data_IF_214584625221
#
_entry.id   IF_214584625221
#
_cell.length_a   1.000
_cell.length_b   1.000
_cell.length_c   1.000
_cell.angle_alpha   90.00
_cell.angle_beta   90.00
_cell.angle_gamma   90.00
#
_symmetry.space_group_name_H-M   'P 1'
#
loop_
_entity.id
_entity.type
_entity.pdbx_description
1 polymer ?
#
# COMPACT_ATOMS: atom_id res chain seq x y z
N UNK A 1 -5.78 9.54 -21.46
CA UNK A 1 -4.43 9.20 -21.83
C UNK A 1 -3.21 9.48 -21.12
N UNK A 2 -2.36 9.13 -20.45
CA UNK A 2 -1.28 9.62 -20.09
C UNK A 2 0.21 9.68 -20.88
N UNK A 3 0.41 10.74 -21.47
CA UNK A 3 1.34 10.79 -22.24
C UNK A 3 2.89 10.86 -21.82
N UNK A 4 3.44 10.03 -22.42
CA UNK A 4 5.10 10.01 -21.94
C UNK A 4 5.90 11.19 -22.61
N UNK A 5 5.18 12.61 -22.74
CA UNK A 5 6.08 13.80 -23.12
C UNK A 5 7.33 13.59 -23.10
N UNK A 6 8.13 12.77 -22.09
CA UNK A 6 9.97 12.60 -22.03
C UNK A 6 10.31 12.08 -23.36
N UNK A 7 9.76 11.21 -23.62
CA UNK A 7 9.55 10.57 -24.83
C UNK A 7 9.71 11.22 -26.35
N UNK A 8 8.95 12.09 -26.06
CA UNK A 8 8.35 12.73 -27.42
C UNK A 8 9.78 13.54 -27.44
N UNK A 9 10.29 14.36 -26.33
CA UNK A 9 11.04 15.54 -26.50
C UNK A 9 12.59 14.75 -26.71
N UNK A 10 12.73 13.93 -25.66
CA UNK A 10 14.18 12.93 -26.25
C UNK A 10 14.17 12.52 -27.90
N UNK A 11 13.30 12.27 -28.66
CA UNK A 11 12.94 11.95 -29.93
C UNK A 11 13.26 12.87 -30.79
N UNK A 12 12.50 13.94 -30.26
CA UNK A 12 12.61 15.32 -31.69
C UNK A 12 14.32 15.45 -31.39
N UNK A 13 14.74 15.68 -29.82
CA UNK A 13 15.75 16.29 -30.07
C UNK A 13 17.09 15.19 -30.29
N UNK A 14 16.71 14.52 -30.45
CA UNK A 14 17.66 13.03 -31.11
C UNK A 14 17.86 13.46 -32.81
N UNK A 15 16.39 13.82 -33.09
CA UNK A 15 16.29 14.29 -34.69
C UNK A 15 16.73 15.67 -35.08
N UNK A 16 17.09 16.36 -33.93
CA UNK A 16 17.36 17.42 -34.26
C UNK A 16 16.75 18.63 -34.93
N UNK A 17 15.46 17.86 -34.24
CA UNK A 17 14.31 18.90 -34.84
C UNK A 17 13.64 19.68 -33.41
N UNK A 18 13.69 21.64 -34.30
CA UNK A 18 12.64 22.54 -33.67
C UNK A 18 11.09 22.06 -33.28
N UNK A 19 11.05 22.95 -32.18
CA UNK A 19 9.38 22.93 -31.92
C UNK A 19 8.82 23.59 -33.25
N UNK A 20 9.31 24.27 -34.16
CA UNK A 20 8.62 25.36 -35.16
C UNK A 20 8.95 23.61 -36.51
N UNK A 21 9.99 24.04 -36.67
CA UNK A 21 10.48 22.44 -37.39
C UNK A 21 9.11 21.60 -37.67
N UNK A 22 8.87 20.81 -36.38
CA UNK A 22 7.78 20.16 -36.49
C UNK A 22 6.46 20.64 -36.23
N UNK A 23 6.06 22.02 -36.32
CA UNK A 23 5.09 22.21 -36.56
C UNK A 23 4.83 22.21 -37.75
N UNK A 24 5.86 22.75 -38.21
CA UNK A 24 5.56 22.54 -40.10
C UNK A 24 5.84 21.33 -40.66
N UNK A 25 6.01 20.47 -40.00
CA UNK A 25 6.08 18.68 -40.73
C UNK A 25 4.63 18.48 -40.09
N UNK A 26 4.11 18.99 -39.65
CA UNK A 26 3.30 18.08 -38.79
C UNK A 26 1.46 18.84 -39.21
N UNK A 27 1.88 20.17 -39.60
CA UNK A 27 0.59 21.26 -39.53
C UNK A 27 -0.30 21.63 -37.86
N UNK A 28 0.52 20.90 -36.12
CA UNK A 28 0.30 21.46 -35.34
C UNK A 28 0.34 22.30 -34.88
N UNK A 29 0.41 23.53 -34.05
CA UNK A 29 0.63 24.22 -33.91
C UNK A 29 1.80 24.50 -32.82
N UNK A 30 2.96 25.95 -32.79
CA UNK A 30 4.10 25.59 -31.77
C UNK A 30 3.68 25.51 -30.68
N UNK A 31 2.84 25.79 -29.86
CA UNK A 31 1.86 26.74 -29.14
C UNK A 31 1.33 24.80 -28.34
N UNK A 32 0.76 24.37 -28.88
CA UNK A 32 -0.02 22.96 -29.15
C UNK A 32 1.43 21.97 -28.62
N UNK A 33 2.67 21.52 -29.10
CA UNK A 33 3.55 20.81 -28.95
C UNK A 33 4.33 21.29 -28.45
N UNK A 34 4.42 22.52 -27.24
CA UNK A 34 4.81 22.73 -26.45
C UNK A 34 4.09 22.50 -25.34
N UNK A 35 2.71 22.67 -25.07
CA UNK A 35 1.84 22.11 -24.55
C UNK A 35 1.75 20.70 -24.10
N UNK A 36 2.23 20.27 -25.04
CA UNK A 36 2.40 18.73 -24.86
C UNK A 36 3.78 18.03 -24.38
N UNK A 37 4.58 18.86 -24.95
CA UNK A 37 6.18 18.65 -24.28
C UNK A 37 6.07 18.95 -22.39
N UNK A 38 5.33 20.06 -22.17
CA UNK A 38 5.42 20.34 -20.58
C UNK A 38 4.35 19.17 -19.80
N UNK A 39 3.50 18.38 -20.89
CA UNK A 39 2.69 17.11 -19.82
C UNK A 39 1.10 17.98 -19.86
N UNK A 40 0.85 18.99 -20.89
CA UNK A 40 -0.25 19.50 -20.55
C UNK A 40 -1.66 18.48 -21.71
N UNK A 41 -2.33 18.82 -21.26
CA UNK A 41 -3.84 18.05 -22.05
C UNK A 41 -4.13 18.89 -23.32
N UNK A 42 -4.15 17.99 -24.53
CA UNK A 42 -3.53 18.05 -25.92
C UNK A 42 -4.78 16.88 -26.95
N UNK A 43 -5.11 17.46 -28.10
CA UNK A 43 -6.16 16.66 -28.99
C UNK A 43 -5.37 15.48 -29.28
N UNK A 44 -6.00 14.43 -29.36
CA UNK A 44 -5.96 13.06 -29.65
C UNK A 44 -4.93 13.17 -30.98
N UNK A 45 -5.89 13.57 -31.94
CA UNK A 45 -5.28 14.37 -33.27
C UNK A 45 -3.90 14.53 -33.46
N UNK A 46 -3.61 15.79 -32.33
CA UNK A 46 -1.96 16.66 -32.64
C UNK A 46 -1.24 15.76 -31.70
N UNK A 47 -1.44 14.64 -31.10
CA UNK A 47 -0.43 13.66 -30.79
C UNK A 47 -0.58 12.64 -31.56
N UNK A 48 -1.02 11.78 -32.38
CA UNK A 48 -1.08 11.21 -33.17
C UNK A 48 -0.23 11.54 -34.43
N UNK A 49 -0.42 12.70 -35.07
CA UNK A 49 0.95 13.77 -36.30
C UNK A 49 1.88 13.78 -35.28
N UNK A 50 1.94 13.89 -34.39
CA UNK A 50 3.57 14.53 -33.74
C UNK A 50 3.64 13.06 -33.94
N UNK A 51 3.22 11.26 -32.97
CA UNK A 51 4.17 10.24 -32.80
C UNK A 51 4.64 9.81 -34.05
N UNK A 52 3.36 10.23 -35.09
CA UNK A 52 3.95 9.59 -36.80
C UNK A 52 4.85 10.34 -36.91
N UNK A 53 5.27 12.06 -36.82
CA UNK A 53 6.26 12.40 -37.67
C UNK A 53 7.66 12.28 -36.74
N UNK A 54 7.81 11.96 -35.85
CA UNK A 54 8.97 11.20 -34.70
C UNK A 54 9.10 9.96 -35.12
N UNK A 55 8.57 9.14 -35.64
CA UNK A 55 8.45 7.60 -35.86
C UNK A 55 8.24 6.54 -34.80
N UNK A 56 7.03 7.13 -33.55
CA UNK A 56 6.65 6.68 -32.25
C UNK A 56 5.68 6.35 -32.71
N UNK A 57 5.71 4.85 -32.04
CA UNK A 57 4.17 4.44 -31.77
C UNK A 57 3.67 4.77 -30.81
N UNK A 58 2.18 4.48 -30.90
CA UNK A 58 0.83 4.52 -29.88
C UNK A 58 1.58 3.88 -28.29
N UNK A 59 2.11 2.56 -28.64
CA UNK A 59 3.05 2.00 -27.08
C UNK A 59 3.71 2.84 -27.03
N UNK A 60 4.50 3.69 -27.60
CA UNK A 60 6.07 4.03 -27.21
C UNK A 60 5.46 5.99 -26.25
N UNK A 61 4.49 6.34 -26.58
CA UNK A 61 3.76 7.43 -26.25
C UNK A 61 2.66 7.23 -25.19
N UNK A 62 2.06 6.00 -24.90
CA UNK A 62 1.01 6.03 -23.92
C UNK A 62 2.09 5.22 -22.49
N UNK A 63 1.94 5.97 -22.06
CA UNK A 63 2.27 4.99 -20.06
C UNK A 63 1.34 4.39 -20.20
N UNK A 64 1.33 2.95 -20.78
CA UNK A 64 1.47 1.66 -19.86
C UNK A 64 1.65 1.50 -18.98
N UNK A 65 1.14 1.19 -17.70
CA UNK A 65 1.45 0.96 -16.53
C UNK A 65 1.71 -0.83 -16.82
N UNK A 66 2.86 -1.01 -17.23
CA UNK A 66 3.41 -2.69 -17.25
C UNK A 66 3.03 -3.08 -15.72
N UNK A 67 3.38 -4.71 -16.29
CA UNK A 67 3.25 -5.27 -14.96
C UNK A 67 3.97 -5.02 -13.70
N UNK A 68 5.65 -4.72 -14.06
CA UNK A 68 6.71 -4.76 -13.80
C UNK A 68 6.41 -2.70 -12.97
N UNK A 69 5.96 -1.88 -13.75
CA UNK A 69 5.54 -1.16 -12.70
C UNK A 69 4.26 -0.73 -11.71
N UNK A 70 3.68 -2.25 -11.53
CA UNK A 70 2.68 -2.19 -10.80
C UNK A 70 3.25 -2.79 -9.34
N UNK A 71 3.98 -3.63 -9.96
CA UNK A 71 5.02 -4.61 -8.72
C UNK A 71 6.10 -3.51 -7.92
N UNK A 72 6.09 -3.05 -8.61
CA UNK A 72 6.92 -1.56 -7.98
C UNK A 72 6.45 -0.82 -7.28
N UNK A 73 5.40 -0.34 -7.74
CA UNK A 73 4.41 0.39 -6.72
C UNK A 73 4.01 -0.56 -5.39
N UNK A 74 3.90 -1.42 -5.54
CA UNK A 74 3.48 -2.47 -4.66
C UNK A 74 3.97 -2.70 -3.52
N UNK A 75 5.44 -3.15 -4.13
CA UNK A 75 6.90 -3.62 -3.14
C UNK A 75 7.08 -1.73 -2.65
N UNK A 76 7.11 -1.05 -3.03
CA UNK A 76 7.56 0.24 -2.21
C UNK A 76 6.51 1.01 -0.93
N UNK A 77 4.97 0.38 -1.43
CA UNK A 77 3.88 0.68 -0.44
C UNK A 77 4.49 -0.30 0.66
N UNK A 78 4.72 -1.58 0.76
CA UNK A 78 4.91 -2.87 1.57
C UNK A 78 6.28 -2.45 2.06
N UNK A 79 7.13 -1.88 1.52
CA UNK A 79 8.19 -1.34 2.39
C UNK A 79 8.04 0.11 3.33
N UNK A 80 7.20 0.96 2.90
CA UNK A 80 6.59 2.18 3.98
C UNK A 80 6.07 1.36 5.17
N UNK A 81 4.90 0.42 4.77
CA UNK A 81 4.26 -0.12 5.95
C UNK A 81 5.88 -0.94 6.74
N UNK A 82 6.31 -1.59 6.55
CA UNK A 82 7.49 -2.28 7.05
C UNK A 82 8.01 -1.64 7.76
N UNK A 83 8.39 -0.77 7.24
CA UNK A 83 9.73 0.21 8.16
C UNK A 83 8.66 1.81 8.62
N UNK A 84 7.67 1.51 8.70
CA UNK A 84 6.51 2.34 9.24
C UNK A 84 6.50 3.76 8.96
N UNK A 85 6.80 4.11 7.66
CA UNK A 85 7.54 5.48 7.26
C UNK A 85 5.99 6.22 6.35
N UNK A 86 4.92 5.95 7.52
CA UNK A 86 3.36 6.26 6.81
C UNK A 86 3.06 7.82 6.27
N UNK A 87 4.62 8.39 6.54
CA UNK A 87 4.24 9.99 5.55
C UNK A 87 4.63 9.81 4.33
N UNK A 88 4.93 9.11 3.64
CA UNK A 88 5.53 9.02 2.31
C UNK A 88 4.56 8.08 1.36
N UNK A 89 3.38 7.65 2.41
CA UNK A 89 2.43 7.15 1.61
C UNK A 89 1.32 7.89 0.31
N UNK A 90 1.22 9.07 0.90
CA UNK A 90 0.58 9.87 -0.38
C UNK A 90 1.33 10.76 -1.34
N UNK A 91 3.20 10.83 -1.30
CA UNK A 91 4.01 10.67 -2.18
C UNK A 91 3.47 9.29 -3.20
N UNK A 92 3.40 8.20 -2.85
CA UNK A 92 3.58 6.90 -3.57
C UNK A 92 2.06 6.80 -4.21
N UNK A 93 0.99 7.28 -3.91
CA UNK A 93 0.07 7.52 -4.12
C UNK A 93 -0.73 8.14 -5.23
N UNK A 94 0.18 9.44 -5.13
CA UNK A 94 0.10 10.57 -6.81
C UNK A 94 0.93 10.05 -7.75
N UNK A 95 1.47 8.77 -7.65
CA UNK A 95 2.40 8.61 -8.77
C UNK A 95 1.39 8.23 -10.06
N UNK A 96 0.33 7.40 -9.32
CA UNK A 96 -0.71 6.92 -10.48
C UNK A 96 -2.08 7.94 -9.95
N UNK A 97 -2.44 8.17 -11.42
CA UNK A 97 -4.48 8.21 -11.52
C UNK A 97 -5.19 7.91 -10.55
N UNK A 98 -6.50 7.98 -9.93
CA UNK A 98 -7.24 7.03 -9.35
C UNK A 98 -8.13 5.79 -10.42
N UNK A 99 -8.23 6.07 -11.82
CA UNK A 99 -8.16 5.03 -12.98
C UNK A 99 -7.10 3.99 -12.87
N UNK A 100 -5.86 4.49 -13.23
CA UNK A 100 -5.02 4.04 -12.97
C UNK A 100 -4.64 2.22 -11.77
N UNK A 101 -4.86 3.09 -10.73
CA UNK A 101 -5.13 2.95 -9.41
C UNK A 101 -6.21 1.91 -9.58
N UNK A 102 -7.62 1.99 -10.44
CA UNK A 102 -8.54 0.85 -10.81
C UNK A 102 -8.16 0.15 -11.93
N UNK A 103 -6.89 -0.10 -12.37
CA UNK A 103 -6.84 -0.89 -13.72
C UNK A 103 -6.80 -2.45 -13.08
N UNK A 104 -6.60 -2.78 -12.26
CA UNK A 104 -6.67 -4.25 -11.43
C UNK A 104 -7.53 -4.07 -9.84
N UNK A 105 -7.52 -5.81 -9.96
CA UNK A 105 -8.26 -5.79 -8.47
C UNK A 105 -6.97 -5.69 -7.39
N UNK A 106 -5.31 -6.12 -7.85
CA UNK A 106 -4.76 -5.79 -6.27
C UNK A 106 -4.43 -4.61 -6.54
N UNK A 107 -3.90 -3.75 -7.63
CA UNK A 107 -4.00 -2.30 -7.10
C UNK A 107 -5.47 -1.83 -6.31
N UNK A 108 -6.19 -1.98 -6.74
CA UNK A 108 -7.31 -1.67 -6.33
C UNK A 108 -7.63 -1.92 -4.31
N UNK A 109 -6.85 -2.97 -4.32
CA UNK A 109 -6.96 -2.95 -2.80
C UNK A 109 -6.02 -2.40 -1.94
N UNK A 110 -4.95 -2.07 -3.13
CA UNK A 110 -3.59 -1.45 -2.40
C UNK A 110 -3.79 0.09 -2.61
N UNK A 111 -4.62 0.72 -3.20
CA UNK A 111 -5.30 2.04 -3.03
C UNK A 111 -5.84 2.12 -2.04
N UNK A 112 -7.06 1.31 -2.01
CA UNK A 112 -8.42 1.56 -0.51
C UNK A 112 -7.33 1.32 0.46
N UNK A 113 -6.30 0.45 1.06
CA UNK A 113 -5.59 0.34 2.15
C UNK A 113 -5.11 1.40 2.66
N UNK A 114 -4.43 1.82 1.34
CA UNK A 114 -2.83 3.06 1.96
C UNK A 114 -4.35 4.33 2.04
N UNK A 115 -5.18 4.59 1.42
CA UNK A 115 -5.73 5.94 1.44
C UNK A 115 -6.62 5.76 2.92
N UNK A 116 -7.05 4.81 3.48
CA UNK A 116 -7.54 4.39 5.23
C UNK A 116 -5.95 4.24 5.85
N UNK A 117 -5.40 4.34 5.39
CA UNK A 117 -4.19 4.93 5.96
C UNK A 117 -3.95 6.50 6.35
N UNK A 118 -3.87 7.31 5.46
CA UNK A 118 -3.78 8.23 5.11
C UNK A 118 -5.14 8.94 6.31
N UNK A 119 -6.09 8.83 6.20
CA UNK A 119 -7.56 9.59 6.44
C UNK A 119 -7.37 8.57 7.84
N UNK A 120 -6.90 7.74 8.54
CA UNK A 120 -6.13 7.58 10.11
C UNK A 120 -5.51 8.36 10.48
N UNK A 121 -4.43 8.84 9.83
CA UNK A 121 -3.14 9.82 10.57
C UNK A 121 -4.05 11.42 10.31
N UNK A 122 -4.99 11.33 9.67
CA UNK A 122 -6.15 12.55 9.37
C UNK A 122 -7.39 12.48 10.21
N UNK A 123 -6.79 11.50 11.59
CA UNK A 123 -8.22 11.04 12.66
C UNK A 123 -9.46 11.01 11.84
N UNK A 124 -9.31 10.68 10.50
CA UNK A 124 -10.95 10.88 9.83
C UNK A 124 -10.91 8.78 9.76
N UNK A 125 -11.70 8.38 10.93
CA UNK A 125 -12.05 7.03 11.16
C UNK A 125 -12.83 6.45 10.46
N UNK A 126 -13.84 7.28 10.22
CA UNK A 126 -15.20 6.78 9.37
C UNK A 126 -14.35 6.36 7.98
N UNK A 127 -14.07 7.50 7.25
CA UNK A 127 -13.60 7.21 6.19
C UNK A 127 -11.98 6.01 5.92
N UNK A 128 -11.60 6.33 7.32
CA UNK A 128 -10.52 4.93 6.83
C UNK A 128 -11.30 3.29 6.70
N UNK A 129 -12.36 3.35 7.40
CA UNK A 129 -13.45 2.34 7.81
C UNK A 129 -14.00 1.90 6.19
N UNK A 130 -14.19 2.91 5.70
CA UNK A 130 -15.01 3.01 4.01
C UNK A 130 -14.75 2.09 3.31
N UNK A 131 -12.81 2.87 3.18
CA UNK A 131 -11.58 2.51 2.37
C UNK A 131 -11.30 1.16 2.62
N UNK A 132 -11.13 0.62 3.79
CA UNK A 132 -10.84 -0.51 4.35
C UNK A 132 -11.93 -1.80 4.35
N UNK A 133 -13.29 -1.53 4.38
CA UNK A 133 -14.02 -2.44 3.75
C UNK A 133 -14.24 -2.67 2.28
N UNK A 134 -14.00 -1.04 1.71
CA UNK A 134 -13.90 -1.81 0.26
C UNK A 134 -12.95 -2.68 -0.36
N UNK A 135 -11.92 -2.40 0.45
CA UNK A 135 -10.63 -3.36 0.20
C UNK A 135 -10.94 -4.67 0.51
N UNK A 136 -11.34 -5.10 1.69
CA UNK A 136 -11.69 -6.35 1.80
C UNK A 136 -13.06 -7.01 1.01
N UNK A 137 -13.98 -6.02 0.45
CA UNK A 137 -15.04 -6.54 -0.67
C UNK A 137 -14.61 -7.25 -1.79
N UNK A 138 -13.18 -6.17 -2.29
CA UNK A 138 -12.96 -6.23 -3.42
C UNK A 138 -11.68 -7.75 -3.39
N UNK A 139 -11.44 -8.01 -2.28
CA UNK A 139 -10.71 -8.90 -1.90
C UNK A 139 -11.32 -10.12 -2.48
N UNK A 140 -12.75 -10.07 -2.15
CA UNK A 140 -13.76 -11.28 -2.45
C UNK A 140 -13.31 -12.68 -1.54
N UNK A 141 -14.26 -13.27 -1.70
CA UNK A 141 -14.08 -15.09 -1.18
C UNK A 141 -13.24 -15.60 -2.15
N UNK A 142 -12.65 -16.78 -1.84
CA UNK A 142 -11.55 -17.20 -3.24
C UNK A 142 -10.50 -16.65 -4.11
N UNK A 143 -10.15 -15.33 -3.45
CA UNK A 143 -9.17 -15.07 -4.06
C UNK A 143 -7.47 -15.58 -4.10
N UNK A 144 -6.85 -14.97 -5.11
CA UNK A 144 -5.39 -15.21 -4.73
C UNK A 144 -4.53 -14.10 -4.24
N UNK A 145 -5.73 -13.42 -3.87
CA UNK A 145 -5.30 -12.32 -2.97
C UNK A 145 -5.74 -12.59 -1.23
N UNK A 146 -6.14 -13.50 -0.91
CA UNK A 146 -6.99 -13.75 0.37
C UNK A 146 -5.37 -13.33 1.64
N UNK A 147 -4.63 -13.40 1.67
CA UNK A 147 -3.51 -13.11 2.27
C UNK A 147 -2.84 -11.74 2.68
N UNK A 148 -4.43 -11.35 1.54
CA UNK A 148 -3.84 -9.78 2.29
C UNK A 148 -4.75 -9.43 3.07
N UNK A 149 -6.04 -9.72 3.39
CA UNK A 149 -7.04 -9.71 4.25
C UNK A 149 -6.44 -10.07 5.96
N UNK A 150 -5.28 -10.50 6.01
CA UNK A 150 -4.76 -10.37 7.19
C UNK A 150 -4.19 -8.97 7.43
N UNK A 151 -3.58 -8.05 6.43
CA UNK A 151 -2.95 -7.03 6.88
C UNK A 151 -4.11 -6.06 6.91
N UNK A 152 -4.98 -5.73 5.90
CA UNK A 152 -6.37 -5.31 5.84
C UNK A 152 -7.35 -5.54 7.49
N UNK A 153 -7.24 -6.61 7.75
CA UNK A 153 -7.98 -6.40 9.26
C UNK A 153 -7.12 -6.18 10.03
N UNK A 154 -5.61 -6.21 10.17
CA UNK A 154 -4.76 -5.68 11.13
C UNK A 154 -5.28 -4.00 11.04
N UNK A 155 -5.28 -3.34 9.74
CA UNK A 155 -4.77 -2.02 9.79
C UNK A 155 -6.76 -1.65 10.28
N UNK A 156 -7.95 -2.66 9.95
CA UNK A 156 -9.25 -2.39 10.52
C UNK A 156 -9.16 -2.33 11.83
N UNK A 157 -8.55 -3.70 12.52
CA UNK A 157 -7.82 -2.96 14.41
C UNK A 157 -7.26 -1.99 14.60
N UNK A 158 -6.48 -1.45 14.21
CA UNK A 158 -5.98 -0.27 14.34
C UNK A 158 -6.55 1.11 14.11
N UNK A 159 -7.64 1.50 13.39
CA UNK A 159 -8.66 2.38 13.01
C UNK A 159 -9.65 2.25 14.38
N UNK A 160 -9.62 1.04 14.29
CA UNK A 160 -11.26 0.68 15.90
C UNK A 160 -10.15 0.30 17.23
N UNK A 161 -8.94 1.17 17.34
CA UNK A 161 -8.12 0.92 18.81
C UNK A 161 -8.87 1.68 20.05
N UNK A 162 -9.68 2.55 19.76
CA UNK A 162 -9.88 3.22 20.57
C UNK A 162 -11.55 2.57 21.14
N UNK A 163 -12.03 1.72 20.32
CA UNK A 163 -12.69 0.53 20.88
C UNK A 163 -11.97 -1.03 20.75
N UNK A 164 -11.57 -0.73 22.25
CA UNK A 164 -10.72 -1.74 22.51
C UNK A 164 -11.20 -3.38 21.92
N UNK A 165 -12.48 -3.40 22.51
CA UNK A 165 -12.80 -4.84 22.19
C UNK A 165 -13.69 -4.96 20.77
N UNK A 166 -13.49 -3.54 19.84
CA UNK A 166 -13.91 -4.14 17.82
C UNK A 166 -12.08 -3.63 17.85
N UNK A 167 -11.79 -3.79 18.16
CA UNK A 167 -10.13 -3.71 16.96
C UNK A 167 -9.85 -5.15 17.72
N UNK A 168 -9.67 -6.06 19.02
CA UNK A 168 -8.96 -7.15 19.15
C UNK A 168 -9.85 -8.38 18.26
N UNK A 169 -11.21 -8.12 18.23
CA UNK A 169 -11.76 -9.02 17.20
C UNK A 169 -11.29 -8.70 15.89
N UNK A 170 -11.09 -7.60 15.17
CA UNK A 170 -10.40 -7.33 14.08
C UNK A 170 -8.85 -7.99 13.98
N UNK A 171 -8.13 -8.05 14.96
CA UNK A 171 -6.99 -8.58 15.52
C UNK A 171 -6.72 -10.09 15.55
N UNK A 172 -7.87 -10.72 15.83
CA UNK A 172 -8.13 -12.00 16.03
C UNK A 172 -7.98 -12.72 14.16
N UNK A 173 -9.50 -12.11 13.65
CA UNK A 173 -9.36 -12.23 12.09
C UNK A 173 -7.88 -11.93 11.49
N UNK A 174 -7.65 -11.37 11.70
CA UNK A 174 -6.18 -11.37 11.12
C UNK A 174 -5.20 -12.44 11.29
N UNK A 175 -5.14 -13.15 12.44
CA UNK A 175 -4.29 -14.40 12.47
C UNK A 175 -5.03 -15.07 12.01
N UNK A 176 -6.06 -15.63 11.97
CA UNK A 176 -6.62 -17.10 11.27
C UNK A 176 -6.37 -16.46 9.78
N UNK A 177 -6.17 -15.82 9.16
CA UNK A 177 -5.72 -15.21 7.48
C UNK A 177 -4.34 -15.26 7.68
N UNK A 178 -3.56 -15.08 8.68
CA UNK A 178 -2.01 -14.75 8.36
C UNK A 178 -1.69 -16.88 8.59
N UNK A 179 -2.11 -17.49 10.25
CA UNK A 179 -1.96 -18.73 9.63
C UNK A 179 -2.15 -19.48 8.50
N UNK A 180 -3.47 -19.60 7.81
CA UNK A 180 -3.46 -20.09 6.66
C UNK A 180 -2.60 -19.84 5.69
N UNK A 181 -2.08 -18.49 5.72
CA UNK A 181 -0.99 -17.99 4.51
C UNK A 181 0.31 -17.76 4.76
N UNK A 182 0.72 -18.54 5.87
CA UNK A 182 2.10 -18.10 6.78
C UNK A 182 3.36 -18.00 5.55
N UNK A 183 3.29 -18.32 4.81
CA UNK A 183 4.65 -18.47 3.77
C UNK A 183 4.48 -16.91 2.11
N UNK A 184 2.77 -16.39 2.50
CA UNK A 184 2.86 -15.18 1.65
C UNK A 184 2.86 -13.97 2.15
N UNK A 185 2.78 -13.90 3.83
CA UNK A 185 3.14 -12.59 4.44
C UNK A 185 4.15 -12.26 5.71
N UNK A 186 4.91 -10.96 5.10
CA UNK A 186 6.05 -11.17 5.86
C UNK A 186 6.31 -10.97 7.36
N UNK A 187 7.42 -12.15 7.96
CA UNK A 187 7.18 -12.17 9.56
C UNK A 187 6.79 -10.74 10.22
N UNK A 188 7.27 -9.78 10.03
CA UNK A 188 7.44 -8.79 10.86
C UNK A 188 5.86 -7.72 10.99
N UNK A 189 5.10 -8.42 9.57
CA UNK A 189 3.47 -7.77 9.61
C UNK A 189 3.50 -8.97 11.06
N UNK A 190 3.07 -10.35 10.94
CA UNK A 190 2.84 -10.75 11.79
C UNK A 190 3.48 -10.35 13.21
N UNK A 191 4.66 -10.28 13.34
CA UNK A 191 4.92 -9.79 14.84
C UNK A 191 4.36 -8.38 15.03
N UNK A 192 4.41 -7.23 14.31
CA UNK A 192 3.11 -6.10 14.63
C UNK A 192 2.12 -6.77 14.99
N UNK A 193 1.23 -7.53 14.05
CA UNK A 193 0.17 -8.38 14.78
C UNK A 193 -0.27 -8.89 16.03
N UNK A 194 0.54 -9.78 16.46
CA UNK A 194 0.91 -10.57 17.67
C UNK A 194 0.96 -9.33 18.87
N UNK A 195 1.51 -8.49 18.58
CA UNK A 195 1.98 -7.07 19.81
C UNK A 195 0.57 -6.17 19.78
N UNK A 196 -0.29 -6.27 18.72
CA UNK A 196 -1.44 -5.75 18.57
C UNK A 196 -2.46 -6.34 19.67
N UNK A 197 -2.51 -7.81 18.92
CA UNK A 197 -3.46 -8.59 20.10
C UNK A 197 -2.94 -8.71 21.48
N UNK A 198 -1.58 -8.69 21.87
CA UNK A 198 -0.96 -8.86 23.19
C UNK A 198 -2.03 -7.31 23.99
N UNK A 199 -1.43 -6.17 23.01
CA UNK A 199 -1.86 -5.10 23.99
C UNK A 199 -3.67 -5.29 24.16
N UNK A 200 -4.90 -5.90 23.12
CA UNK A 200 -5.46 -6.37 22.86
C UNK A 200 -6.13 -6.79 24.04
N UNK A 201 -5.36 -8.17 24.47
CA UNK A 201 -5.26 -8.92 25.37
C UNK A 201 -5.17 -8.47 27.20
N UNK A 202 -4.02 -7.70 27.06
CA UNK A 202 -3.99 -6.37 28.15
C UNK A 202 -4.65 -5.85 29.00
N UNK A 203 -5.51 -5.43 27.91
CA UNK A 203 -6.81 -4.48 28.44
C UNK A 203 -8.66 -5.43 28.86
N UNK A 204 -8.28 -6.66 28.31
CA UNK A 204 -9.43 -7.69 28.76
C UNK A 204 -8.50 -8.25 29.74
N UNK A 205 -7.40 -7.99 30.33
CA UNK A 205 -6.68 -8.64 31.53
C UNK A 205 -6.20 -10.07 31.12
N UNK A 206 -6.32 -10.49 29.87
CA UNK A 206 -6.26 -11.93 29.46
C UNK A 206 -4.55 -12.11 29.10
N UNK A 207 -4.08 -12.27 30.45
CA UNK A 207 -2.13 -12.20 30.73
C UNK A 207 -1.67 -13.58 29.97
N UNK A 208 -2.55 -14.61 30.36
CA UNK A 208 -1.99 -16.11 29.43
C UNK A 208 -2.07 -15.84 27.77
N UNK A 209 -2.89 -15.23 27.37
CA UNK A 209 -2.89 -14.83 26.06
C UNK A 209 -1.71 -13.84 25.53
N UNK A 210 -1.12 -12.99 26.67
CA UNK A 210 -0.18 -12.81 25.73
C UNK A 210 0.78 -13.05 26.13
N UNK A 211 1.35 -13.84 27.05
CA UNK A 211 1.99 -14.75 26.99
C UNK A 211 2.05 -15.77 25.72
N UNK A 212 1.21 -16.48 25.08
CA UNK A 212 0.93 -16.87 24.48
C UNK A 212 1.87 -16.48 23.01
N UNK A 213 1.04 -15.35 22.45
CA UNK A 213 1.77 -14.37 21.52
C UNK A 213 2.60 -13.31 21.54
N UNK A 214 3.53 -13.34 22.80
CA UNK A 214 5.07 -13.09 23.10
C UNK A 214 5.65 -14.25 22.81
N UNK A 215 4.88 -15.50 22.94
CA UNK A 215 6.14 -16.76 22.31
C UNK A 215 6.46 -16.72 21.12
N UNK A 216 4.87 -16.98 20.15
CA UNK A 216 4.84 -17.20 19.09
C UNK A 216 5.69 -15.75 18.21
N UNK A 217 5.64 -14.68 19.01
CA UNK A 217 6.79 -13.88 18.24
C UNK A 217 8.37 -13.39 18.52
N UNK A 218 8.36 -14.21 19.06
CA UNK A 218 9.76 -14.92 19.73
C UNK A 218 10.47 -16.06 18.92
N UNK A 219 9.32 -16.63 18.84
CA UNK A 219 9.67 -17.88 17.83
C UNK A 219 10.07 -17.45 16.11
N UNK A 220 9.17 -16.48 16.03
CA UNK A 220 9.24 -15.90 14.48
C UNK A 220 10.31 -15.23 14.49
N UNK A 221 10.93 -14.22 15.18
CA UNK A 221 11.75 -13.60 15.38
C UNK A 221 13.50 -14.16 15.09
N UNK A 222 13.29 -15.55 15.97
CA UNK A 222 14.52 -16.71 16.27
C UNK A 222 14.47 -17.15 14.74
N UNK A 223 13.58 -17.54 13.89
CA UNK A 223 13.62 -18.11 12.73
C UNK A 223 13.88 -17.12 11.77
N UNK A 224 14.09 -15.99 11.98
CA UNK A 224 14.57 -15.64 10.94
C UNK A 224 15.41 -14.19 11.21
N UNK A 225 16.34 -14.51 12.53
CA UNK A 225 17.15 -14.14 12.93
C UNK A 225 17.78 -12.59 13.32
N UNK A 226 16.15 -11.99 13.77
CA UNK A 226 15.35 -10.64 13.76
C UNK A 226 15.41 -10.20 15.63
N UNK A 227 15.94 -9.05 15.67
CA UNK A 227 15.66 -8.33 16.77
C UNK A 227 14.43 -7.72 16.83
N UNK A 228 13.50 -7.58 16.05
CA UNK A 228 12.80 -6.66 15.81
C UNK A 228 11.32 -6.67 16.16
N UNK A 229 11.31 -5.40 17.02
CA UNK A 229 10.37 -5.08 18.14
C UNK A 229 10.22 -6.02 19.77
N UNK A 230 11.89 -6.64 19.59
CA UNK A 230 12.21 -7.42 20.59
C UNK A 230 11.65 -7.20 22.22
N UNK A 231 12.30 -6.42 22.07
CA UNK A 231 12.33 -5.16 23.68
C UNK A 231 10.93 -5.11 24.03
N UNK A 232 10.07 -4.64 23.36
CA UNK A 232 8.84 -4.54 23.35
C UNK A 232 7.94 -5.22 23.75
N UNK A 233 8.22 -6.59 22.76
CA UNK A 233 7.85 -7.94 23.17
C UNK A 233 7.99 -8.63 24.32
N UNK A 234 9.04 -8.08 25.28
CA UNK A 234 9.29 -8.68 26.29
C UNK A 234 9.20 -7.83 27.44
N UNK A 235 9.14 -6.37 27.40
CA UNK A 235 8.31 -5.77 28.09
C UNK A 235 6.87 -5.93 28.55
N UNK A 236 6.11 -6.20 27.21
CA UNK A 236 4.98 -6.89 27.50
C UNK A 236 4.62 -8.34 28.41
N UNK A 237 5.27 -9.13 27.90
CA UNK A 237 5.41 -10.04 28.40
C UNK A 237 5.93 -10.27 30.10
N UNK A 238 6.92 -9.61 30.71
CA UNK A 238 7.12 -9.24 31.80
C UNK A 238 6.49 -8.92 32.31
N UNK A 239 5.42 -7.87 32.13
CA UNK A 239 4.29 -7.34 32.82
C UNK A 239 3.25 -8.22 32.82
N UNK A 240 2.65 -8.76 31.87
CA UNK A 240 1.93 -10.08 32.09
C UNK A 240 2.25 -11.04 33.22
N UNK A 241 3.42 -11.70 33.45
CA UNK A 241 4.38 -12.01 34.25
C UNK A 241 3.85 -11.95 35.81
N UNK A 242 4.31 -10.66 36.00
CA UNK A 242 4.19 -9.85 36.94
C UNK A 242 2.73 -9.84 37.52
N UNK A 243 1.90 -9.84 36.64
CA UNK A 243 0.19 -9.84 37.13
C UNK A 243 -0.30 -11.42 37.10
N UNK A 244 0.44 -11.95 37.04
CA UNK A 244 -0.22 -13.53 36.94
C UNK A 244 0.04 -13.56 38.88
N UNK A 245 1.38 -13.30 39.06
CA UNK A 245 1.65 -13.41 40.23
C UNK A 245 0.83 -12.93 41.29
N UNK A 246 0.59 -11.72 41.10
CA UNK A 246 -0.21 -10.90 42.09
C UNK A 246 -1.91 -11.47 42.71
N UNK A 247 -1.76 -12.01 43.71
CA UNK A 247 -2.98 -12.47 44.39
C UNK A 247 -4.13 -11.62 43.90
N UNK A 248 -4.97 -12.23 43.02
CA UNK A 248 -6.08 -11.50 42.77
C UNK A 248 -6.83 -11.94 43.90
N UNK A 249 -7.08 -10.36 44.22
CA UNK A 249 -8.29 -9.68 45.14
C UNK A 249 -9.82 -10.18 44.38
N UNK A 250 -10.42 -11.29 44.53
CA UNK A 250 -11.94 -11.13 44.44
C UNK A 250 -12.54 -10.56 45.12
#
# INVERSE_FOLDING_TARGET
MKINNSVIISRRKEYGVSQASLSLKTGVSVSTISRLEKGENVGFISVVKIMTALDLTIEDVIIRLTPAVDMKIIEELDLIREHSKLELIEGVLNKLTVREWRSNKKLSVYYDWHRAILFKQQNNYDEALKCLNKAIERVGDESSLEYLKAGLYMAKGNVLYDDISKGLNYYIKAVQVYTSNTDKVYYRTAVKLYINLMRGYGSAKEYKKILLYAEKAKCLLKKNESTFLLEKIERMEKRAQENLKEPQIV
#
